data_IF_698384616078
#
_entry.id   IF_698384616078
#
_cell.length_a   1.000
_cell.length_b   1.000
_cell.length_c   1.000
_cell.angle_alpha   90.00
_cell.angle_beta   90.00
_cell.angle_gamma   90.00
#
_symmetry.space_group_name_H-M   'P 1'
#
loop_
_entity.id
_entity.type
_entity.pdbx_description
1 polymer ?
#
# COMPACT_ATOMS: atom_id res chain seq x y z
N UNK A 1 -1.09 -11.25 16.63
CA UNK A 1 -1.98 -12.03 16.13
C UNK A 1 -2.89 -10.64 14.91
N UNK A 2 -2.52 -11.09 13.93
CA UNK A 2 -3.02 -9.18 13.42
C UNK A 2 -4.57 -8.88 13.52
N UNK A 3 -5.09 -7.67 13.44
CA UNK A 3 -6.32 -7.12 14.04
C UNK A 3 -7.16 -7.60 12.77
N UNK A 4 -7.96 -8.38 12.27
CA UNK A 4 -9.12 -8.08 11.48
C UNK A 4 -9.95 -7.08 11.93
N UNK A 5 -10.42 -6.36 11.27
CA UNK A 5 -11.75 -5.76 11.19
C UNK A 5 -13.01 -6.29 10.57
N UNK A 6 -14.02 -5.95 11.29
CA UNK A 6 -15.28 -6.22 10.54
C UNK A 6 -15.90 -5.62 9.66
N UNK A 7 -16.52 -6.37 8.47
CA UNK A 7 -16.74 -6.07 7.41
C UNK A 7 -17.96 -4.15 7.30
N UNK A 8 -18.29 -4.15 8.62
CA UNK A 8 -19.31 -2.89 8.58
C UNK A 8 -18.11 -1.54 9.42
N UNK A 9 -17.24 -1.89 9.84
CA UNK A 9 -16.25 -0.91 10.37
C UNK A 9 -15.21 -0.35 8.88
N UNK A 10 -14.97 -1.68 8.09
CA UNK A 10 -14.61 -1.23 6.94
C UNK A 10 -15.25 -0.27 6.02
N UNK A 11 -16.34 -0.84 5.94
CA UNK A 11 -17.44 0.31 5.45
C UNK A 11 -17.46 1.74 5.74
N UNK A 12 -17.46 1.75 6.85
CA UNK A 12 -17.17 3.30 7.78
C UNK A 12 -15.95 3.91 7.32
N UNK A 13 -15.54 3.51 7.60
CA UNK A 13 -13.80 4.00 7.32
C UNK A 13 -13.92 4.61 5.73
N UNK A 14 -14.17 4.10 4.50
CA UNK A 14 -14.69 3.76 3.48
C UNK A 14 -15.36 5.42 3.21
N UNK A 15 -16.50 5.32 3.85
CA UNK A 15 -17.47 6.35 4.04
C UNK A 15 -17.17 7.53 4.76
N UNK A 16 -16.27 7.38 5.60
CA UNK A 16 -14.96 8.67 6.02
C UNK A 16 -14.11 9.19 5.48
N UNK A 17 -13.74 8.48 4.54
CA UNK A 17 -12.65 8.88 3.63
C UNK A 17 -13.40 9.47 2.08
N UNK A 18 -14.86 9.25 2.14
CA UNK A 18 -15.84 9.83 1.46
C UNK A 18 -16.40 10.78 1.38
N UNK A 19 -16.47 11.25 2.80
CA UNK A 19 -16.96 12.46 3.43
C UNK A 19 -16.74 13.77 2.81
N UNK A 20 -17.19 14.96 2.61
CA UNK A 20 -17.13 15.82 2.10
C UNK A 20 -16.07 16.77 3.34
N UNK A 21 -14.78 17.34 2.81
CA UNK A 21 -13.69 17.74 3.82
C UNK A 21 -12.92 17.11 4.50
N UNK A 22 -12.68 15.80 3.60
CA UNK A 22 -11.58 15.01 4.12
C UNK A 22 -11.03 15.07 3.72
N UNK A 23 -9.65 14.78 4.44
CA UNK A 23 -8.17 15.38 3.71
C UNK A 23 -7.47 14.73 2.84
N UNK A 24 -7.02 15.14 1.97
CA UNK A 24 -6.41 14.38 0.84
C UNK A 24 -7.11 13.77 -0.87
N UNK A 25 -8.17 14.75 -1.02
CA UNK A 25 -8.83 14.23 -1.66
C UNK A 25 -8.84 15.54 -3.29
N UNK A 26 -8.10 16.19 -3.76
CA UNK A 26 -7.35 16.88 -4.41
C UNK A 26 -6.30 16.93 -5.00
N UNK A 27 -5.90 15.60 -5.87
CA UNK A 27 -4.69 16.12 -6.73
C UNK A 27 -5.45 16.63 -8.10
N UNK A 28 -5.91 16.91 -9.00
CA UNK A 28 -6.35 17.51 -9.82
C UNK A 28 -7.99 17.69 -9.90
N UNK A 29 -8.53 18.79 -10.28
CA UNK A 29 -10.32 19.11 -10.88
C UNK A 29 -10.58 18.09 -12.12
N UNK A 30 -10.17 16.85 -12.67
CA UNK A 30 -10.90 16.30 -13.69
C UNK A 30 -10.23 14.41 -13.32
N UNK A 31 -10.13 14.46 -12.03
CA UNK A 31 -9.97 12.53 -11.98
C UNK A 31 -10.40 12.87 -11.06
N UNK A 32 -11.08 11.48 -10.50
CA UNK A 32 -11.37 11.07 -8.70
C UNK A 32 -9.88 9.97 -8.61
N UNK A 33 -9.71 10.62 -7.68
CA UNK A 33 -8.55 9.61 -7.19
C UNK A 33 -8.69 7.95 -6.26
N UNK A 34 -7.94 7.37 -7.05
CA UNK A 34 -8.68 6.00 -6.39
C UNK A 34 -8.01 5.87 -5.39
N UNK A 35 -9.08 5.07 -4.44
CA UNK A 35 -9.23 5.02 -3.24
C UNK A 35 -8.66 3.30 -3.01
N UNK A 36 -8.63 2.84 -3.76
CA UNK A 36 -8.33 0.74 -3.83
C UNK A 36 -7.24 0.44 -4.61
N UNK A 37 -6.18 -0.30 -3.85
CA UNK A 37 -5.04 -0.91 -4.98
C UNK A 37 -5.88 -2.96 -4.82
N UNK A 38 -6.21 -3.44 -5.62
CA UNK A 38 -6.03 -4.33 -5.82
C UNK A 38 -4.90 -5.27 -6.00
N UNK A 39 -4.63 -6.45 -5.32
CA UNK A 39 -3.16 -7.32 -5.16
C UNK A 39 -3.90 -8.66 -5.86
N UNK A 40 -3.54 -9.61 -5.67
CA UNK A 40 -4.02 -11.10 -5.82
C UNK A 40 -3.07 -12.03 -4.84
N UNK A 41 -4.07 -12.12 -4.35
CA UNK A 41 -3.48 -13.20 -2.51
C UNK A 41 -1.97 -13.93 -3.61
N UNK A 42 -2.24 -14.38 -4.53
CA UNK A 42 -1.07 -15.38 -4.82
C UNK A 42 0.02 -14.62 -4.62
N UNK A 43 -0.02 -13.50 -5.79
CA UNK A 43 1.17 -12.37 -6.17
C UNK A 43 2.16 -12.12 -4.51
N UNK A 44 0.81 -11.73 -3.27
CA UNK A 44 1.30 -11.12 -2.47
C UNK A 44 2.41 -12.38 -1.81
N UNK A 45 2.04 -13.52 -1.48
CA UNK A 45 2.62 -14.96 -1.44
C UNK A 45 3.74 -14.99 -1.78
N UNK A 46 3.78 -14.84 -3.22
CA UNK A 46 5.46 -14.55 -4.37
C UNK A 46 5.93 -13.33 -3.40
N UNK A 47 5.53 -12.24 -3.03
CA UNK A 47 6.31 -11.35 -2.65
C UNK A 47 6.63 -11.41 -1.16
N UNK A 48 6.09 -12.14 -0.49
CA UNK A 48 6.36 -12.37 1.10
C UNK A 48 7.45 -13.43 1.06
N UNK A 49 7.70 -14.45 0.23
CA UNK A 49 8.26 -15.20 -0.30
C UNK A 49 9.76 -14.75 -0.23
N UNK A 50 9.97 -14.48 -1.49
CA UNK A 50 10.96 -13.44 -1.78
C UNK A 50 11.56 -12.45 -0.55
N UNK A 51 10.68 -11.32 0.55
CA UNK A 51 11.40 -11.31 1.44
C UNK A 51 11.82 -12.19 2.24
N UNK A 52 11.18 -13.21 2.22
CA UNK A 52 11.70 -14.35 3.90
C UNK A 52 12.92 -15.19 3.17
N UNK A 53 13.14 -15.42 1.84
CA UNK A 53 14.76 -15.74 0.78
C UNK A 53 15.81 -14.49 1.47
N UNK A 54 15.34 -13.58 2.05
CA UNK A 54 16.39 -12.37 1.59
C UNK A 54 16.64 -11.56 2.70
N UNK A 55 15.81 -11.88 3.60
CA UNK A 55 15.84 -11.58 5.17
C UNK A 55 15.95 -12.19 5.77
N UNK A 56 17.42 -12.26 6.99
CA UNK A 56 16.17 -13.43 7.74
C UNK A 56 15.68 -13.42 8.96
N UNK A 57 15.15 -14.93 9.18
CA UNK A 57 14.02 -14.14 10.38
C UNK A 57 14.58 -13.43 11.68
N UNK A 58 15.86 -13.83 12.16
CA UNK A 58 16.27 -13.06 13.07
C UNK A 58 15.87 -11.44 13.15
N UNK A 59 16.29 -10.54 11.86
CA UNK A 59 16.17 -9.78 11.38
C UNK A 59 14.75 -9.63 11.05
N UNK A 60 13.66 -10.10 11.86
CA UNK A 60 12.10 -9.72 11.69
C UNK A 60 12.03 -9.05 10.45
N UNK A 61 11.32 -9.92 9.31
CA UNK A 61 11.07 -9.51 7.73
C UNK A 61 9.78 -8.70 8.13
N UNK A 62 9.82 -8.08 7.71
CA UNK A 62 8.37 -7.56 7.30
C UNK A 62 8.23 -6.50 6.02
N UNK A 63 7.09 -5.32 5.57
CA UNK A 63 6.46 -4.75 4.49
C UNK A 63 6.16 -3.62 5.13
N UNK A 64 6.59 -2.63 4.25
CA UNK A 64 5.74 -1.09 4.77
C UNK A 64 5.05 -0.91 3.59
N UNK A 65 3.79 -0.11 3.33
CA UNK A 65 3.30 0.04 2.86
C UNK A 65 2.83 1.71 2.43
N UNK A 66 3.65 2.26 1.05
CA UNK A 66 3.52 3.61 0.61
C UNK A 66 2.42 4.15 0.03
N UNK A 67 1.86 5.52 -0.08
CA UNK A 67 1.59 5.83 -0.57
C UNK A 67 2.73 6.47 -2.49
N UNK A 68 2.37 6.20 -3.37
CA UNK A 68 3.25 6.90 -4.18
C UNK A 68 2.96 7.95 -5.07
N UNK A 69 3.45 8.32 -6.06
CA UNK A 69 2.42 8.88 -7.61
C UNK A 69 4.01 8.57 -8.52
N UNK A 70 3.49 8.71 -9.83
CA UNK A 70 4.26 8.71 -11.00
C UNK A 70 4.64 10.37 -11.64
N UNK A 71 4.42 11.18 -10.62
CA UNK A 71 5.11 12.14 -11.28
C UNK A 71 4.92 12.57 -12.48
N UNK A 72 5.18 13.79 -13.32
CA UNK A 72 4.98 14.22 -14.71
C UNK A 72 5.69 13.10 -16.22
N UNK A 73 6.44 12.28 -15.39
CA UNK A 73 7.73 11.89 -16.54
C UNK A 73 7.59 10.52 -16.94
N UNK A 74 6.30 10.10 -16.31
CA UNK A 74 5.75 8.34 -16.54
C UNK A 74 5.14 7.97 -17.33
N UNK A 75 5.58 8.48 -18.78
CA UNK A 75 4.77 8.16 -19.96
C UNK A 75 2.82 8.36 -19.90
N UNK A 76 2.17 6.80 -19.88
CA UNK A 76 1.22 6.88 -19.63
C UNK A 76 0.16 7.11 -18.49
N UNK A 77 1.34 6.64 -16.84
CA UNK A 77 1.44 6.96 -16.00
C UNK A 77 1.31 8.27 -15.34
N UNK A 78 1.60 8.98 -16.20
CA UNK A 78 1.46 10.48 -16.03
C UNK A 78 0.13 11.17 -14.96
N UNK A 79 0.82 11.65 -13.93
CA UNK A 79 0.35 12.07 -12.95
C UNK A 79 -0.98 10.79 -12.05
N UNK A 80 -1.00 9.66 -11.96
CA UNK A 80 -1.47 8.72 -11.66
C UNK A 80 -0.17 8.60 -10.30
N UNK A 81 -1.06 8.09 -9.39
CA UNK A 81 -1.23 7.43 -8.13
C UNK A 81 -0.93 5.75 -8.16
N UNK A 82 0.00 5.53 -6.94
CA UNK A 82 -0.58 4.26 -7.07
C UNK A 82 0.37 3.59 -5.17
N UNK A 83 0.08 2.68 -4.46
CA UNK A 83 0.56 2.13 -3.64
C UNK A 83 1.89 1.11 -3.87
N UNK A 84 3.12 0.97 -3.07
CA UNK A 84 4.02 -0.08 -3.49
C UNK A 84 4.44 -0.42 -1.82
N UNK A 85 5.14 -1.60 -2.07
CA UNK A 85 5.16 -2.62 -0.66
C UNK A 85 6.77 -2.57 -0.76
N UNK A 86 7.40 -1.74 -0.07
CA UNK A 86 8.84 -2.26 0.84
C UNK A 86 9.28 -2.75 1.84
N UNK A 87 10.39 -4.05 1.68
CA UNK A 87 10.42 -4.61 2.46
C UNK A 87 11.21 -4.32 3.30
N UNK A 88 11.15 -4.62 5.13
CA UNK A 88 11.40 -4.44 5.74
C UNK A 88 11.95 -4.75 7.00
N UNK A 89 13.19 -4.51 7.94
CA UNK A 89 14.23 -5.48 8.85
C UNK A 89 13.90 -4.43 10.36
N UNK A 90 13.84 -5.45 10.91
CA UNK A 90 14.46 -4.88 12.46
C UNK A 90 13.32 -4.62 13.19
N UNK A 91 13.00 -4.26 14.47
CA UNK A 91 11.92 -3.49 15.35
C UNK A 91 11.15 -4.27 15.87
N UNK A 92 10.00 -4.23 16.00
CA UNK A 92 8.55 -5.22 16.82
C UNK A 92 7.42 -4.32 16.55
N UNK A 93 5.99 -5.00 16.11
CA UNK A 93 4.88 -4.07 16.09
C UNK A 93 4.51 -2.76 17.10
N UNK A 94 5.38 -3.20 18.69
CA UNK A 94 5.51 -2.08 19.42
C UNK A 94 6.49 -1.13 19.63
N UNK A 95 7.88 -1.11 18.49
CA UNK A 95 8.87 -0.34 18.55
C UNK A 95 8.87 0.12 16.65
N UNK A 96 7.92 0.63 16.09
CA UNK A 96 8.03 0.93 14.55
C UNK A 96 9.58 1.65 13.98
N UNK A 97 9.70 3.04 15.03
CA UNK A 97 11.33 3.04 14.67
C UNK A 97 12.17 2.48 14.51
N UNK A 98 12.66 1.57 15.26
CA UNK A 98 13.38 0.39 14.90
C UNK A 98 13.50 -0.19 14.08
N UNK A 99 12.27 -0.17 13.22
CA UNK A 99 11.64 -0.62 11.38
C UNK A 99 12.52 0.10 10.43
N UNK A 100 13.61 -0.53 10.07
CA UNK A 100 14.16 0.15 8.43
C UNK A 100 13.50 -0.59 7.56
N UNK A 101 13.12 0.01 6.43
CA UNK A 101 12.91 -0.88 5.19
C UNK A 101 14.63 -0.93 4.45
N UNK A 102 14.87 -2.20 4.13
CA UNK A 102 15.23 -2.88 3.39
C UNK A 102 15.72 -2.25 1.76
N UNK A 103 16.84 -0.78 1.42
CA UNK A 103 16.52 -0.44 0.01
C UNK A 103 17.76 -1.14 -0.95
N UNK A 104 17.79 -2.38 -0.22
CA UNK A 104 18.96 -3.42 -0.97
C UNK A 104 17.92 -4.12 -2.29
N UNK A 105 16.80 -4.40 -1.60
CA UNK A 105 15.82 -5.16 -2.20
C UNK A 105 14.51 -4.33 -3.38
N UNK A 106 14.25 -5.25 -3.87
CA UNK A 106 13.08 -4.63 -4.66
C UNK A 106 11.97 -4.58 -3.89
N UNK A 107 11.21 -3.15 -4.27
CA UNK A 107 10.09 -3.35 -3.75
C UNK A 107 8.93 -3.40 -4.78
N UNK A 108 7.69 -3.91 -4.23
CA UNK A 108 6.58 -4.61 -5.13
C UNK A 108 5.70 -3.52 -5.76
N UNK A 109 5.43 -3.47 -6.81
CA UNK A 109 4.33 -2.04 -7.82
C UNK A 109 3.63 -2.59 -8.86
N UNK A 110 2.50 -3.40 -8.61
CA UNK A 110 1.70 -4.34 -10.06
C UNK A 110 0.54 -4.08 -9.29
N UNK A 111 -0.45 -3.28 -8.30
CA UNK A 111 -1.42 -3.35 -7.88
C UNK A 111 -2.34 -3.07 -8.88
N UNK A 112 -3.49 -3.47 -9.56
CA UNK A 112 -4.40 -2.68 -10.18
C UNK A 112 -5.51 -2.11 -9.64
N UNK A 113 -6.45 -1.29 -10.35
CA UNK A 113 -7.33 -0.32 -9.48
C UNK A 113 -8.69 -0.42 -10.42
N UNK A 114 -9.69 -0.20 -10.37
CA UNK A 114 -10.58 0.25 -11.27
C UNK A 114 -10.79 1.24 -11.10
N UNK A 115 -11.68 1.55 -12.53
CA UNK A 115 -12.39 3.22 -13.36
C UNK A 115 -13.79 2.65 -13.65
N UNK A 116 -14.77 3.65 -12.49
CA UNK A 116 -14.18 3.72 -11.42
C UNK A 116 -14.04 2.61 -10.22
N UNK A 117 -13.15 3.42 -9.22
CA UNK A 117 -12.98 2.45 -8.11
C UNK A 117 -14.01 1.16 -7.48
N UNK A 118 -13.47 0.57 -7.28
CA UNK A 118 -14.96 0.15 -6.36
C UNK A 118 -15.18 -0.24 -5.02
N UNK A 119 -16.51 -0.50 -4.38
CA UNK A 119 -17.20 -0.25 -3.19
C UNK A 119 -16.42 -1.23 -2.46
N UNK A 120 -17.05 -0.65 -1.04
CA UNK A 120 -16.66 -1.64 -0.24
C UNK A 120 -17.61 -1.94 1.02
#
# INVERSE_FOLDING_TARGET
MGKQIPPDHARRLLENWRAPGAPGKTMAPKYKDTFETWFSVAEIEEYLEYIKANIPASENPGIRIYFGSYGEEHGAKKGYSTVFFAPTKGGAEENLTAVQNDYSLNAYNSGGSNWPPADY
#
